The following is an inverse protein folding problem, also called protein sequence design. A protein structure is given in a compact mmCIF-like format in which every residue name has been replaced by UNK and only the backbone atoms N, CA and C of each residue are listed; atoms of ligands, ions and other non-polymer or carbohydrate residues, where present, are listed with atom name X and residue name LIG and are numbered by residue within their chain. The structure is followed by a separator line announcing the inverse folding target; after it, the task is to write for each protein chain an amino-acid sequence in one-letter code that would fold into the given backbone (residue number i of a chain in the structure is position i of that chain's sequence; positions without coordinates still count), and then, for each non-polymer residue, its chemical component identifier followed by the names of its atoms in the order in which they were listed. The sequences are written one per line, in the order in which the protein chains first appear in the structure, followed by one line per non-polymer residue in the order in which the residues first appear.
data_IF_966955491517
#
_entry.id   IF_966955491517
#
_cell.length_a   1.000
_cell.length_b   1.000
_cell.length_c   1.000
_cell.angle_alpha   90.00
_cell.angle_beta   90.00
_cell.angle_gamma   90.00
#
_symmetry.space_group_name_H-M   'P 1'
#
loop_
_entity.id
_entity.type
_entity.pdbx_description
1 polymer ?
#
# COMPACT_ATOMS: atom_id res chain seq x y z
N UNK A 1 -9.56 8.50 -17.69
CA UNK A 1 -8.44 7.37 -17.50
C UNK A 1 -8.30 6.23 -16.74
N UNK A 2 -8.74 5.14 -16.77
CA UNK A 2 -8.79 4.01 -16.18
C UNK A 2 -7.19 3.75 -16.03
N UNK A 3 -6.00 4.07 -14.52
CA UNK A 3 -5.13 3.59 -14.18
C UNK A 3 -5.04 2.13 -14.59
N UNK A 4 -3.72 1.99 -14.92
CA UNK A 4 -3.70 0.55 -15.33
C UNK A 4 -3.03 -0.28 -13.26
N UNK A 5 -3.65 -1.33 -12.99
CA UNK A 5 -3.59 -1.91 -11.81
C UNK A 5 -2.13 -2.58 -11.71
N UNK A 6 -1.93 -3.04 -12.78
CA UNK A 6 -0.30 -3.85 -12.45
C UNK A 6 0.11 -3.52 -14.40
N UNK A 7 1.66 -3.66 -14.51
CA UNK A 7 2.02 -3.40 -15.59
C UNK A 7 2.86 -4.52 -15.52
N UNK A 8 3.30 -5.07 -16.64
CA UNK A 8 3.96 -6.01 -17.08
C UNK A 8 5.09 -5.34 -18.25
N UNK A 9 6.64 -6.07 -17.75
CA UNK A 9 7.74 -5.48 -19.44
C UNK A 9 8.74 -6.47 -19.58
N UNK A 10 8.44 -7.02 -20.41
CA UNK A 10 9.56 -8.24 -20.70
C UNK A 10 8.99 -9.24 -20.16
N UNK A 11 7.99 -9.89 -19.67
CA UNK A 11 7.60 -10.97 -18.98
C UNK A 11 5.98 -11.25 -18.80
N UNK A 12 5.50 -12.30 -19.24
CA UNK A 12 4.23 -12.69 -19.76
C UNK A 12 4.10 -13.59 -18.55
N UNK A 13 3.25 -14.06 -18.45
CA UNK A 13 2.13 -15.05 -17.33
C UNK A 13 1.99 -16.73 -18.61
N UNK A 14 2.70 -17.41 -17.82
CA UNK A 14 2.97 -19.11 -18.95
C UNK A 14 2.31 -19.84 -17.47
N UNK A 15 1.78 -21.28 -17.96
CA UNK A 15 1.88 -22.65 -17.17
C UNK A 15 3.44 -22.90 -17.73
N UNK A 16 3.66 -23.46 -16.16
CA UNK A 16 4.60 -24.28 -16.09
C UNK A 16 4.73 -25.59 -15.86
N UNK A 17 3.52 -26.19 -16.30
CA UNK A 17 3.09 -27.87 -15.89
C UNK A 17 2.91 -27.95 -14.03
N UNK A 18 3.89 -28.59 -13.96
CA UNK A 18 3.96 -29.33 -12.22
C UNK A 18 3.89 -28.09 -11.10
N UNK A 19 4.47 -27.03 -11.70
CA UNK A 19 4.50 -25.76 -10.74
C UNK A 19 3.46 -24.88 -10.84
N UNK A 20 2.44 -24.77 -11.90
CA UNK A 20 1.61 -24.40 -11.87
C UNK A 20 2.10 -23.12 -13.09
N UNK A 21 1.56 -21.12 -12.27
CA UNK A 21 1.64 -20.19 -13.12
C UNK A 21 2.60 -19.28 -12.61
N UNK A 22 3.75 -18.55 -13.43
CA UNK A 22 4.53 -18.37 -13.42
C UNK A 22 4.70 -17.19 -14.29
N UNK A 23 5.68 -15.89 -14.02
CA UNK A 23 5.76 -15.42 -14.85
C UNK A 23 7.15 -15.27 -15.56
N UNK A 24 7.36 -15.70 -17.12
CA UNK A 24 8.46 -15.67 -17.23
C UNK A 24 8.48 -14.74 -18.68
N UNK A 25 10.05 -14.50 -18.51
CA UNK A 25 11.11 -13.96 -19.33
C UNK A 25 10.13 -14.19 -21.21
N UNK A 26 9.55 -13.15 -21.58
CA UNK A 26 9.52 -12.83 -23.27
C UNK A 26 10.53 -12.19 -24.09
N UNK A 27 11.45 -11.45 -23.70
CA UNK A 27 12.28 -10.99 -24.03
C UNK A 27 13.77 -10.27 -23.08
N UNK A 28 14.65 -9.80 -23.64
CA UNK A 28 16.01 -9.44 -23.39
C UNK A 28 15.68 -8.58 -21.96
N UNK A 29 16.16 -8.94 -20.71
CA UNK A 29 16.41 -7.96 -19.50
C UNK A 29 17.27 -7.31 -19.42
N UNK A 30 17.17 -6.04 -19.10
CA UNK A 30 18.80 -5.30 -18.68
C UNK A 30 18.82 -5.09 -17.10
N UNK A 31 20.10 -5.08 -16.83
CA UNK A 31 20.11 -4.90 -15.10
C UNK A 31 19.45 -3.35 -14.86
N UNK A 32 18.94 -3.58 -13.84
CA UNK A 32 17.93 -2.57 -13.44
C UNK A 32 16.21 -2.13 -14.28
N UNK A 33 15.96 -3.42 -14.85
CA UNK A 33 14.94 -3.46 -15.36
C UNK A 33 13.74 -3.76 -14.48
N UNK A 34 12.36 -3.07 -14.31
CA UNK A 34 11.43 -2.64 -13.59
C UNK A 34 10.16 -4.02 -14.55
N UNK A 35 10.11 -4.79 -14.17
CA UNK A 35 9.62 -5.96 -15.04
C UNK A 35 8.33 -6.09 -14.78
N UNK A 36 8.14 -5.89 -13.20
CA UNK A 36 6.49 -5.54 -12.96
C UNK A 36 6.52 -4.62 -11.86
N UNK A 37 5.11 -4.13 -11.69
CA UNK A 37 4.54 -2.67 -11.17
C UNK A 37 3.12 -2.98 -11.23
N UNK A 38 2.79 -3.03 -9.36
CA UNK A 38 1.42 -3.36 -9.29
C UNK A 38 0.87 -2.69 -7.76
N UNK A 39 0.07 -1.57 -8.31
CA UNK A 39 -1.16 -1.25 -6.81
C UNK A 39 -0.98 -2.02 -6.02
N UNK A 40 -1.26 -1.91 -4.83
CA UNK A 40 -1.41 -3.28 -3.67
C UNK A 40 -2.87 -3.52 -3.60
N UNK A 41 -3.15 -4.45 -3.99
CA UNK A 41 -5.07 -4.65 -3.51
C UNK A 41 -6.00 -4.33 -2.78
N UNK A 42 -4.97 -4.48 -1.35
CA UNK A 42 -5.16 -4.53 0.30
C UNK A 42 -3.83 -3.91 0.53
N UNK A 43 -3.59 -3.07 1.79
CA UNK A 43 -2.53 -2.65 2.29
C UNK A 43 -3.39 -2.42 3.72
N UNK A 44 -2.60 -3.18 5.29
CA UNK A 44 -2.46 -2.91 6.39
C UNK A 44 -1.32 -2.43 7.13
N UNK A 45 -1.48 -1.60 8.04
CA UNK A 45 -0.43 -1.53 9.17
C UNK A 45 -0.54 -2.35 10.46
N UNK A 46 0.04 -2.00 10.91
CA UNK A 46 0.42 -2.68 12.16
C UNK A 46 0.57 -1.66 13.20
N UNK A 47 -0.93 -1.45 14.37
CA UNK A 47 -1.22 -0.66 15.12
C UNK A 47 0.04 -0.11 16.12
N UNK A 48 -0.06 1.14 16.18
CA UNK A 48 1.62 1.82 16.51
C UNK A 48 0.96 3.47 17.75
N UNK A 49 1.32 2.87 18.59
CA UNK A 49 0.93 4.35 19.72
C UNK A 49 1.58 5.95 19.17
N UNK A 50 3.02 5.21 18.16
CA UNK A 50 3.48 6.45 17.80
C UNK A 50 3.90 6.57 16.71
N UNK A 51 3.51 7.70 15.55
CA UNK A 51 3.80 8.19 14.31
C UNK A 51 5.00 7.45 13.86
N UNK A 52 4.96 6.50 13.14
CA UNK A 52 6.31 5.99 12.15
C UNK A 52 5.73 6.20 11.06
N UNK A 53 4.94 5.80 10.09
CA UNK A 53 4.74 6.12 9.06
C UNK A 53 3.34 5.90 8.67
N UNK A 54 3.32 6.84 7.47
CA UNK A 54 1.83 7.03 6.60
C UNK A 54 1.09 5.57 6.33
N UNK A 55 -0.38 5.68 6.64
CA UNK A 55 -1.26 4.35 6.64
C UNK A 55 -1.64 4.93 4.77
N UNK A 56 -2.02 6.05 4.62
CA UNK A 56 -2.22 5.80 3.30
C UNK A 56 -1.32 5.74 2.34
N UNK A 57 0.40 6.38 2.12
CA UNK A 57 1.32 6.11 1.15
C UNK A 57 2.54 5.74 1.63
N UNK A 58 2.08 4.93 3.29
CA UNK A 58 3.83 4.15 3.37
C UNK A 58 5.10 5.17 3.90
N UNK A 59 4.99 6.35 3.54
CA UNK A 59 6.15 7.13 3.78
C UNK A 59 6.39 7.32 5.14
N UNK A 60 7.48 7.17 5.62
CA UNK A 60 8.03 7.52 7.09
C UNK A 60 7.51 8.65 7.59
N UNK A 61 7.02 8.67 8.95
CA UNK A 61 6.65 9.87 9.94
C UNK A 61 6.80 9.90 10.88
N UNK A 62 7.61 11.42 11.28
CA UNK A 62 8.14 11.22 12.93
C UNK A 62 7.15 12.44 13.51
N UNK A 63 6.96 12.80 14.71
CA UNK A 63 6.62 13.82 15.82
C UNK A 63 6.66 14.98 15.07
N UNK A 64 7.99 15.67 14.25
CA UNK A 64 8.59 16.62 13.90
C UNK A 64 7.45 17.25 12.41
N UNK A 65 6.57 15.71 11.99
CA UNK A 65 6.41 16.46 10.35
C UNK A 65 5.10 17.02 10.13
N UNK A 66 4.94 18.27 9.58
CA UNK A 66 4.17 19.41 9.48
C UNK A 66 2.77 18.75 8.71
N UNK A 67 1.71 19.35 9.73
CA UNK A 67 0.59 18.75 9.06
C UNK A 67 0.06 17.28 9.28
N UNK A 68 0.70 16.26 10.18
CA UNK A 68 0.34 15.26 10.75
C UNK A 68 -1.04 15.28 11.15
N UNK A 69 -1.50 14.52 10.79
CA UNK A 69 -3.17 14.16 11.18
C UNK A 69 -2.84 12.31 11.65
N UNK A 70 -3.86 12.59 12.59
CA UNK A 70 -4.48 10.86 13.31
C UNK A 70 -5.42 10.76 13.99
N UNK A 71 -6.39 9.56 13.10
CA UNK A 71 -7.59 9.20 13.29
C UNK A 71 -8.58 9.51 14.32
N UNK A 72 -9.31 10.32 14.45
CA UNK A 72 -9.85 10.46 15.87
C UNK A 72 -10.62 9.51 16.80
N UNK A 73 -10.79 8.81 15.84
CA UNK A 73 -11.44 7.64 16.47
C UNK A 73 -10.19 6.52 17.19
N UNK A 74 -9.49 5.55 16.59
CA UNK A 74 -8.69 4.57 16.58
C UNK A 74 -7.41 5.31 17.76
N UNK A 75 -6.79 6.52 17.24
CA UNK A 75 -5.69 7.18 17.81
C UNK A 75 -4.43 6.54 16.97
N UNK A 76 -4.49 5.58 16.80
CA UNK A 76 -3.50 4.43 15.97
C UNK A 76 -2.67 5.19 14.86
N UNK A 77 -3.95 5.19 13.49
CA UNK A 77 -3.88 5.58 12.37
C UNK A 77 -3.41 7.10 11.92
N UNK A 78 -2.26 7.00 11.82
CA UNK A 78 -1.25 8.53 11.25
C UNK A 78 -1.50 8.23 10.10
N UNK A 79 -1.24 9.75 9.30
CA UNK A 79 -1.39 10.23 8.23
C UNK A 79 0.21 11.58 8.08
N UNK A 80 0.83 11.39 6.63
CA UNK A 80 2.10 12.83 6.66
C UNK A 80 1.04 13.74 6.54
N UNK A 81 -0.27 13.91 6.07
CA UNK A 81 -0.66 15.34 5.42
C UNK A 81 -2.65 14.98 5.16
N UNK A 82 -3.14 16.56 5.73
CA UNK A 82 -4.50 16.04 5.41
C UNK A 82 -4.86 15.44 4.11
N UNK A 83 -4.08 15.79 2.64
CA UNK A 83 -4.95 14.60 1.44
C UNK A 83 -4.27 13.48 1.88
N UNK A 84 -3.74 12.53 2.56
CA UNK A 84 -3.38 11.41 3.13
C UNK A 84 -4.81 11.21 4.05
N UNK A 85 -4.48 11.78 4.84
CA UNK A 85 -5.97 11.76 5.73
C UNK A 85 -7.74 11.38 4.84
N UNK A 86 -7.66 12.15 3.95
CA UNK A 86 -8.65 12.34 3.39
C UNK A 86 -9.05 11.29 2.49
N UNK A 87 -8.02 10.82 1.55
CA UNK A 87 -7.94 9.84 0.78
C UNK A 87 -8.45 8.20 1.35
N UNK A 88 -7.71 8.27 2.44
CA UNK A 88 -8.01 6.77 2.84
C UNK A 88 -8.58 7.24 4.20
N UNK A 89 -9.19 7.76 4.29
CA UNK A 89 -10.49 7.30 5.85
C UNK A 89 -11.82 6.81 6.00
N UNK A 90 -12.00 6.73 4.50
CA UNK A 90 -13.18 5.73 3.93
C UNK A 90 -12.32 4.76 3.99
N UNK A 91 -11.87 4.31 2.94
CA UNK A 91 -11.38 2.76 3.06
C UNK A 91 -11.21 2.24 4.57
N UNK A 92 -10.12 3.29 5.57
CA UNK A 92 -9.72 2.82 6.74
C UNK A 92 -11.04 2.67 7.65
N UNK A 93 -11.94 3.23 7.48
CA UNK A 93 -12.95 2.94 8.33
C UNK A 93 -14.10 1.76 8.10
N UNK A 94 -14.39 1.61 6.66
CA UNK A 94 -14.97 0.73 5.73
C UNK A 94 -14.27 -1.06 5.98
N UNK A 95 -13.13 -1.41 5.78
CA UNK A 95 -12.31 -2.36 5.91
C UNK A 95 -12.31 -2.87 7.60
N UNK A 96 -12.80 -2.44 8.29
CA UNK A 96 -13.39 -2.71 9.79
C UNK A 96 -11.99 -2.61 10.90
N UNK A 97 -10.68 -2.40 10.04
CA UNK A 97 -9.23 -1.81 10.71
C UNK A 97 -9.61 -0.47 11.64
N UNK A 98 -9.93 0.26 11.52
CA UNK A 98 -10.61 1.50 12.75
C UNK A 98 -11.16 1.09 13.98
N UNK A 99 -12.03 -0.01 13.91
CA UNK A 99 -13.02 -0.62 14.71
C UNK A 99 -11.87 -1.28 15.92
N UNK A 100 -11.04 -2.30 15.22
CA UNK A 100 -10.34 -3.15 16.31
C UNK A 100 -8.85 -2.52 16.59
N UNK A 101 -8.24 -1.36 15.63
CA UNK A 101 -7.33 -0.30 16.38
C UNK A 101 -8.01 -0.16 17.90
N UNK A 102 -9.01 0.10 17.56
CA UNK A 102 -9.91 1.35 18.85
C UNK A 102 -10.04 0.86 20.04
N UNK A 103 -10.31 -0.76 19.91
CA UNK A 103 -10.73 -1.70 20.97
C UNK A 103 -9.44 -2.95 21.35
N UNK A 104 -8.58 -2.16 20.51
CA UNK A 104 -6.95 -3.56 20.63
C UNK A 104 -6.24 -2.74 21.84
#
# INVERSE_FOLDING_TARGET
MKRRECVLNGVELRDLGDKGLGLVACAPLAMGTVVLQERPYATSLLPHTTPSMCRCCFTSISAATKGLRTCRRCRSAHYCSYKCYSADRRTHRESGECWLYAHA
#
